data_IF_629576666973
#
_entry.id   IF_629576666973
#
_cell.length_a   1.000
_cell.length_b   1.000
_cell.length_c   1.000
_cell.angle_alpha   90.00
_cell.angle_beta   90.00
_cell.angle_gamma   90.00
#
_symmetry.space_group_name_H-M   'P 1'
#
loop_
_entity.id
_entity.type
_entity.pdbx_description
1 polymer ?
#
# COMPACT_ATOMS: atom_id res chain seq x y z
N UNK A 1 -3.38 -5.85 -11.10
CA UNK A 1 -3.19 -4.83 -10.87
C UNK A 1 -5.26 -3.92 -11.04
N UNK A 2 -5.19 -3.76 -10.11
CA UNK A 2 -6.70 -3.02 -9.43
C UNK A 2 -7.01 -1.43 -10.00
N UNK A 3 -7.96 -1.25 -10.99
CA UNK A 3 -7.85 0.14 -11.44
C UNK A 3 -8.89 1.04 -10.56
N UNK A 4 -8.61 2.30 -10.05
CA UNK A 4 -9.75 3.07 -9.32
C UNK A 4 -8.72 3.19 -7.94
N UNK A 5 -8.57 4.56 -7.39
CA UNK A 5 -8.14 4.90 -6.02
C UNK A 5 -8.90 5.70 -5.22
N UNK A 6 -9.52 6.21 -4.32
CA UNK A 6 -10.25 6.91 -3.63
C UNK A 6 -8.75 7.90 -3.22
N UNK A 7 -7.66 7.68 -2.54
CA UNK A 7 -7.26 8.68 -2.59
C UNK A 7 -6.59 9.69 -3.61
N UNK A 8 -5.86 10.97 -3.56
CA UNK A 8 -5.67 11.63 -4.04
C UNK A 8 -4.24 12.01 -3.66
N UNK A 9 -3.00 10.91 -3.28
CA UNK A 9 -1.80 11.16 -2.94
C UNK A 9 -1.14 12.36 -3.92
N UNK A 10 -0.46 12.91 -2.96
CA UNK A 10 0.18 14.27 -3.73
C UNK A 10 1.64 13.59 -4.30
N UNK A 11 2.09 12.39 -4.38
CA UNK A 11 2.88 11.71 -4.10
C UNK A 11 3.35 10.62 -5.70
N UNK A 12 1.56 10.62 -5.69
CA UNK A 12 1.36 10.03 -6.73
C UNK A 12 2.08 8.88 -8.16
N UNK A 13 2.44 8.27 -8.20
CA UNK A 13 3.39 7.41 -9.28
C UNK A 13 2.68 7.32 -10.59
N UNK A 14 0.77 6.48 -10.11
CA UNK A 14 0.50 6.11 -11.35
C UNK A 14 -1.35 6.86 -11.03
N UNK A 15 -1.08 8.76 -11.30
CA UNK A 15 -2.51 9.46 -11.34
C UNK A 15 -3.35 8.74 -12.26
N UNK A 16 -3.10 7.90 -13.27
CA UNK A 16 -4.37 6.76 -14.29
C UNK A 16 -5.35 5.94 -13.55
N UNK A 17 -4.78 5.76 -11.99
CA UNK A 17 -5.64 4.89 -11.71
C UNK A 17 -6.80 5.23 -10.89
N UNK A 18 -6.07 6.99 -10.57
CA UNK A 18 -7.30 7.91 -9.86
C UNK A 18 -8.58 6.91 -9.76
N UNK A 19 -9.20 7.48 -11.30
CA UNK A 19 -10.44 6.85 -11.84
C UNK A 19 -10.72 5.12 -11.68
N UNK A 20 -12.12 4.72 -12.04
CA UNK A 20 -12.59 3.53 -11.89
C UNK A 20 -12.68 3.53 -13.36
N UNK A 21 -12.22 2.45 -13.77
CA UNK A 21 -12.59 1.65 -14.94
C UNK A 21 -13.54 1.03 -15.27
N UNK A 22 -14.60 0.83 -16.50
CA UNK A 22 -15.05 -0.41 -16.52
C UNK A 22 -14.63 -1.85 -16.54
N UNK A 23 -15.05 -2.74 -15.91
CA UNK A 23 -14.32 -4.31 -15.95
C UNK A 23 -14.13 -4.67 -17.12
N UNK A 24 -13.11 -5.30 -16.99
CA UNK A 24 -12.68 -5.86 -17.99
C UNK A 24 -11.57 -7.46 -18.09
N UNK A 25 -12.02 -7.97 -16.69
CA UNK A 25 -12.07 -9.58 -16.67
C UNK A 25 -13.12 -9.71 -15.76
N UNK A 26 -13.35 -11.52 -15.94
CA UNK A 26 -13.85 -11.84 -14.53
C UNK A 26 -13.39 -12.86 -13.76
N UNK A 27 -13.38 -12.70 -12.80
CA UNK A 27 -12.66 -14.15 -11.83
C UNK A 27 -12.47 -15.56 -12.61
N UNK A 28 -12.86 -15.70 -13.15
CA UNK A 28 -12.79 -16.91 -14.15
C UNK A 28 -11.68 -17.39 -14.79
N UNK A 29 -11.26 -15.81 -15.66
CA UNK A 29 -10.82 -15.70 -16.57
C UNK A 29 -9.28 -14.82 -15.70
N UNK A 30 -9.40 -14.36 -14.67
CA UNK A 30 -8.23 -13.98 -14.09
C UNK A 30 -7.66 -15.09 -12.99
N UNK A 31 -8.06 -16.35 -12.47
CA UNK A 31 -8.25 -17.32 -11.80
C UNK A 31 -7.43 -18.72 -13.30
N UNK A 32 -7.98 -18.51 -14.49
CA UNK A 32 -7.64 -19.26 -15.40
C UNK A 32 -5.83 -19.24 -15.68
N UNK A 33 -6.00 -17.59 -16.02
CA UNK A 33 -4.90 -16.80 -16.00
C UNK A 33 -3.65 -17.04 -15.31
N UNK A 34 -3.99 -16.94 -13.93
CA UNK A 34 -2.60 -17.17 -12.93
C UNK A 34 -2.45 -18.54 -12.51
N UNK A 35 -3.34 -19.69 -13.05
CA UNK A 35 -3.07 -20.92 -12.70
C UNK A 35 -1.81 -21.26 -14.09
N UNK A 36 -1.95 -20.67 -14.55
CA UNK A 36 -0.69 -20.86 -15.53
C UNK A 36 0.49 -20.28 -15.13
N UNK A 37 0.36 -19.09 -14.59
CA UNK A 37 2.20 -18.85 -14.13
C UNK A 37 2.36 -19.55 -12.79
N UNK A 38 1.20 -20.61 -11.85
CA UNK A 38 1.53 -21.46 -10.75
C UNK A 38 3.23 -21.97 -10.71
N UNK A 39 3.46 -22.60 -11.77
CA UNK A 39 5.03 -22.97 -11.94
C UNK A 39 5.63 -22.24 -11.20
N UNK A 40 6.33 -21.00 -11.37
CA UNK A 40 6.86 -20.00 -11.54
C UNK A 40 7.15 -19.46 -9.95
N UNK A 41 5.43 -19.72 -9.52
CA UNK A 41 5.51 -19.50 -8.12
C UNK A 41 7.06 -19.84 -7.09
N UNK A 42 7.22 -21.39 -7.30
CA UNK A 42 8.01 -22.09 -6.64
C UNK A 42 7.35 -21.78 -5.24
N UNK A 43 8.57 -21.87 -4.01
CA UNK A 43 8.33 -21.99 -2.78
C UNK A 43 7.70 -20.60 -1.83
N UNK A 44 8.35 -19.42 -2.76
CA UNK A 44 8.05 -18.45 -2.17
C UNK A 44 7.46 -17.01 -3.26
N UNK A 45 6.78 -17.41 -3.92
CA UNK A 45 6.10 -16.87 -5.29
C UNK A 45 4.33 -16.98 -4.50
N UNK A 46 3.64 -16.05 -5.57
CA UNK A 46 2.08 -16.07 -4.82
C UNK A 46 1.80 -14.94 -5.89
N UNK A 47 0.46 -14.09 -5.52
CA UNK A 47 -0.23 -12.93 -6.26
C UNK A 47 -0.21 -12.11 -5.24
N UNK A 48 0.36 -10.91 -5.97
CA UNK A 48 0.03 -9.50 -5.12
C UNK A 48 -1.11 -8.79 -5.80
N UNK A 49 -2.04 -8.96 -5.12
CA UNK A 49 -3.57 -7.51 -5.10
C UNK A 49 -2.77 -5.84 -4.73
N UNK A 50 -2.29 -5.33 -6.28
CA UNK A 50 -2.09 -3.73 -6.41
C UNK A 50 -3.03 -3.07 -7.57
N UNK A 51 -2.06 -2.00 -7.60
CA UNK A 51 -2.90 -1.05 -8.82
C UNK A 51 -2.97 0.41 -8.18
N UNK A 52 -4.23 0.55 -8.61
CA UNK A 52 -4.73 1.93 -7.25
C UNK A 52 -5.25 1.41 -6.11
N UNK A 53 -6.29 1.46 -5.54
CA UNK A 53 -7.24 0.81 -4.08
C UNK A 53 -7.36 -0.63 -4.27
N UNK A 54 -6.97 -1.92 -4.01
CA UNK A 54 -7.48 -3.05 -4.09
C UNK A 54 -8.63 -3.27 -3.46
N UNK A 55 -9.11 -2.71 -2.22
CA UNK A 55 -10.09 -2.63 -1.34
C UNK A 55 -11.49 -1.92 -1.72
N UNK A 56 -11.38 -0.96 -2.69
CA UNK A 56 -12.80 -0.68 -3.54
C UNK A 56 -13.23 -1.75 -4.45
N UNK A 57 -12.81 -2.70 -5.01
CA UNK A 57 -13.11 -3.79 -5.05
C UNK A 57 -13.40 -4.91 -4.61
N UNK A 58 -13.35 -4.94 -3.07
CA UNK A 58 -13.65 -6.03 -2.00
C UNK A 58 -14.21 -7.47 -2.33
N UNK A 59 -15.36 -7.25 -3.03
CA UNK A 59 -16.28 -8.22 -3.15
C UNK A 59 -15.06 -8.88 -4.46
N UNK A 60 -15.12 -8.99 -5.10
CA UNK A 60 -13.94 -9.16 -6.00
C UNK A 60 -12.54 -10.14 -5.87
N UNK A 61 -11.84 -9.11 -4.94
CA UNK A 61 -10.93 -9.57 -4.22
C UNK A 61 -11.12 -10.88 -3.60
N UNK A 62 -12.07 -11.12 -2.57
CA UNK A 62 -12.90 -11.76 -1.77
C UNK A 62 -12.87 -13.17 -2.89
N UNK A 63 -13.98 -13.08 -3.97
CA UNK A 63 -13.75 -14.10 -4.62
C UNK A 63 -12.84 -15.22 -5.32
N UNK A 64 -11.98 -13.82 -6.00
CA UNK A 64 -11.24 -14.19 -6.63
C UNK A 64 -9.85 -14.85 -5.27
N UNK A 65 -9.68 -14.58 -4.13
CA UNK A 65 -9.10 -14.95 -3.06
C UNK A 65 -9.80 -16.61 -2.94
N UNK A 66 -10.82 -16.56 -2.71
CA UNK A 66 -11.34 -17.90 -2.93
C UNK A 66 -11.07 -19.38 -3.70
N UNK A 67 -10.97 -18.64 -4.50
CA UNK A 67 -10.37 -19.57 -5.52
C UNK A 67 -8.75 -19.88 -6.19
N UNK A 68 -8.30 -18.94 -5.66
CA UNK A 68 -6.85 -19.15 -5.36
C UNK A 68 -6.39 -20.11 -4.66
N UNK A 69 -6.80 -19.32 -3.28
CA UNK A 69 -6.76 -20.36 -1.94
C UNK A 69 -6.83 -22.03 -2.23
N UNK A 70 -8.11 -22.27 -2.94
CA UNK A 70 -7.99 -23.84 -3.05
C UNK A 70 -6.75 -25.11 -3.91
N UNK A 71 -6.21 -23.40 -4.88
CA UNK A 71 -4.93 -23.85 -5.52
C UNK A 71 -3.40 -23.95 -4.68
N UNK A 72 -4.05 -23.50 -3.02
CA UNK A 72 -2.79 -23.38 -2.48
C UNK A 72 -1.65 -22.18 -2.50
N UNK A 73 -2.45 -21.53 -3.39
CA UNK A 73 -1.54 -20.10 -3.57
C UNK A 73 -1.24 -18.86 -2.49
N UNK A 74 -0.42 -18.43 -2.53
CA UNK A 74 0.07 -17.36 -1.62
C UNK A 74 -0.18 -15.97 -1.87
N UNK A 75 -0.98 -15.33 -1.14
CA UNK A 75 -2.13 -14.18 -1.44
C UNK A 75 -1.46 -12.91 -0.58
N UNK A 76 -1.23 -11.72 -1.25
CA UNK A 76 -0.19 -10.20 -1.03
C UNK A 76 -1.36 -9.47 -0.95
N UNK A 77 -1.83 -8.52 -0.44
CA UNK A 77 -2.76 -7.28 -0.32
C UNK A 77 -1.55 -6.25 -0.34
N UNK A 78 -1.05 -5.34 -1.29
CA UNK A 78 -0.66 -4.30 -1.13
C UNK A 78 -1.50 -3.08 -1.27
N UNK A 79 -1.87 -2.49 0.37
CA UNK A 79 -3.21 -1.32 0.14
C UNK A 79 -1.95 -0.07 0.99
N UNK A 80 -3.20 0.65 0.59
CA UNK A 80 -3.60 2.04 1.63
C UNK A 80 -4.02 1.72 2.79
N UNK A 81 -5.29 0.74 2.92
CA UNK A 81 -5.71 0.73 3.99
C UNK A 81 -7.12 1.58 4.46
N UNK A 82 -7.65 1.86 2.71
CA UNK A 82 -8.72 2.36 2.63
C UNK A 82 -9.91 1.79 1.34
N UNK A 83 -10.53 1.65 2.30
CA UNK A 83 -10.89 0.44 1.52
C UNK A 83 -13.13 0.86 1.50
N UNK A 84 -13.92 -0.21 1.03
CA UNK A 84 -15.67 0.10 1.68
C UNK A 84 -15.76 -0.90 2.35
N UNK A 85 -15.00 -1.79 3.37
CA UNK A 85 -15.69 -2.77 4.14
C UNK A 85 -14.97 -4.06 4.00
N UNK A 86 -15.80 -5.04 4.75
CA UNK A 86 -15.54 -6.56 4.76
C UNK A 86 -14.33 -6.95 4.86
N UNK A 87 -13.48 -5.78 5.46
CA UNK A 87 -12.11 -6.39 6.08
C UNK A 87 -11.55 -7.74 6.80
N UNK A 88 -12.74 -7.80 7.35
CA UNK A 88 -12.54 -9.02 8.29
C UNK A 88 -12.41 -10.47 7.10
N UNK A 89 -13.35 -10.41 5.78
CA UNK A 89 -13.58 -11.42 5.31
C UNK A 89 -12.05 -11.48 4.01
N UNK A 90 -11.91 -10.43 4.06
CA UNK A 90 -10.34 -10.17 3.07
C UNK A 90 -8.78 -10.21 3.59
N UNK A 91 -9.25 -10.13 4.62
CA UNK A 91 -7.86 -10.35 5.89
C UNK A 91 -8.08 -12.08 6.18
N UNK A 92 -9.02 -12.94 6.33
CA UNK A 92 -8.89 -14.28 6.69
C UNK A 92 -8.09 -14.94 5.63
N UNK A 93 -8.43 -14.51 4.26
CA UNK A 93 -8.06 -15.22 2.84
C UNK A 93 -6.23 -14.78 2.20
N UNK A 94 -6.10 -13.55 2.86
CA UNK A 94 -4.58 -12.96 2.47
C UNK A 94 -3.53 -13.49 3.55
N UNK A 95 -2.13 -13.85 2.77
CA UNK A 95 -1.55 -14.63 3.76
C UNK A 95 -0.39 -13.36 4.26
N UNK A 96 -0.28 -12.34 3.51
CA UNK A 96 0.82 -11.05 3.71
C UNK A 96 -0.28 -9.49 3.44
N UNK A 97 0.07 -8.67 4.27
CA UNK A 97 -0.52 -7.36 4.28
C UNK A 97 0.71 -6.62 3.69
N UNK A 98 1.18 -5.61 2.55
CA UNK A 98 1.65 -4.83 2.67
C UNK A 98 0.73 -3.38 2.54
N UNK A 99 1.32 -2.92 3.50
CA UNK A 99 0.49 -1.43 4.14
C UNK A 99 1.38 -0.47 3.99
N UNK A 100 0.80 0.34 2.86
CA UNK A 100 1.51 2.02 2.71
C UNK A 100 0.97 2.58 3.92
N UNK A 101 1.91 3.50 4.86
CA UNK A 101 1.56 4.29 5.31
C UNK A 101 1.53 5.75 4.96
N UNK A 102 0.79 6.20 4.78
CA UNK A 102 0.54 8.12 4.58
C UNK A 102 1.22 8.93 5.10
N UNK A 103 0.21 9.13 6.12
CA UNK A 103 0.79 10.44 7.31
C UNK A 103 0.35 9.64 8.60
N UNK A 104 0.46 10.55 9.67
CA UNK A 104 0.41 9.82 11.15
C UNK A 104 -0.93 11.02 11.97
N UNK A 105 -0.75 11.59 11.48
CA UNK A 105 -1.81 12.96 11.73
C UNK A 105 -2.85 12.93 11.03
N UNK A 106 -4.38 13.56 11.75
CA UNK A 106 -5.24 13.76 10.37
C UNK A 106 -5.40 14.95 9.60
N UNK A 107 -4.92 16.10 10.17
CA UNK A 107 -4.67 16.82 9.16
C UNK A 107 -3.56 16.97 7.90
N UNK A 108 -2.51 16.12 8.41
CA UNK A 108 -1.54 15.64 7.45
C UNK A 108 -1.52 14.60 6.82
N UNK A 109 -2.64 13.66 6.98
CA UNK A 109 -3.08 12.79 6.04
C UNK A 109 -4.28 13.45 5.23
N UNK A 110 -5.20 14.13 5.54
CA UNK A 110 -5.75 14.93 4.83
C UNK A 110 -4.98 15.73 4.18
N UNK A 111 -4.07 16.51 4.14
CA UNK A 111 -3.41 17.21 3.07
C UNK A 111 -2.70 16.60 2.13
N UNK A 112 -2.37 15.48 2.69
CA UNK A 112 -1.62 14.36 1.67
C UNK A 112 -1.77 13.88 0.60
N UNK A 113 -3.14 12.71 1.26
CA UNK A 113 -3.80 12.35 0.05
C UNK A 113 -5.41 12.72 -0.38
N UNK A 114 -5.63 13.68 0.24
CA UNK A 114 -6.67 14.62 -0.02
C UNK A 114 -8.29 13.66 0.50
N UNK A 115 -8.36 12.63 1.61
CA UNK A 115 -8.80 11.76 2.30
C UNK A 115 -9.11 11.75 3.67
N UNK A 116 -9.68 11.82 4.57
CA UNK A 116 -9.90 11.36 6.00
C UNK A 116 -8.70 10.28 6.39
N UNK A 117 -8.53 10.41 7.49
CA UNK A 117 -7.83 8.99 7.85
C UNK A 117 -8.95 8.07 8.72
N UNK A 118 -10.12 8.22 8.78
CA UNK A 118 -11.28 7.06 9.21
C UNK A 118 -11.23 5.86 8.66
N UNK A 119 -11.10 6.00 7.44
CA UNK A 119 -11.19 4.36 6.94
C UNK A 119 -9.69 3.29 7.27
N UNK A 120 -8.69 3.64 6.78
CA UNK A 120 -6.99 3.65 7.46
C UNK A 120 -7.41 3.53 8.87
N UNK A 121 -7.65 4.15 9.47
CA UNK A 121 -8.16 3.38 11.05
C UNK A 121 -8.73 2.37 11.27
N UNK A 122 -10.36 2.26 10.59
CA UNK A 122 -10.98 1.09 10.66
C UNK A 122 -10.14 -0.23 9.97
N UNK A 123 -9.44 0.20 9.19
CA UNK A 123 -8.92 -1.30 8.32
C UNK A 123 -7.63 -1.75 9.34
N UNK A 124 -6.76 -1.17 10.26
CA UNK A 124 -5.86 -1.08 11.15
C UNK A 124 -6.26 -1.71 12.16
N UNK A 125 -7.61 -1.15 12.75
CA UNK A 125 -8.29 -2.43 13.88
C UNK A 125 -8.38 -3.38 13.94
N UNK A 126 -9.04 -3.61 12.45
CA UNK A 126 -9.25 -5.34 12.29
C UNK A 126 -8.12 -5.88 11.71
N UNK A 127 -7.43 -4.97 11.40
CA UNK A 127 -5.93 -5.71 10.90
C UNK A 127 -5.15 -6.00 11.72
N UNK A 128 -5.35 -5.37 13.09
CA UNK A 128 -4.38 -5.93 14.39
C UNK A 128 -5.42 -7.19 15.00
N UNK A 129 -6.51 -7.01 14.86
CA UNK A 129 -7.21 -8.62 15.14
C UNK A 129 -6.69 -9.85 14.57
N UNK A 130 -6.23 -10.02 13.25
CA UNK A 130 -5.77 -11.06 12.32
C UNK A 130 -4.78 -11.39 12.58
N UNK A 131 -3.63 -10.32 13.42
CA UNK A 131 -2.34 -10.97 13.57
C UNK A 131 -1.61 -11.14 12.30
N UNK A 132 -1.42 -10.60 10.89
CA UNK A 132 -1.37 -11.11 9.70
C UNK A 132 0.41 -10.62 9.56
N UNK A 133 1.07 -11.48 9.02
CA UNK A 133 2.35 -10.76 8.32
C UNK A 133 2.27 -9.43 7.63
N UNK A 134 2.84 -8.55 8.46
CA UNK A 134 3.10 -7.06 7.67
C UNK A 134 4.19 -6.64 7.01
N UNK A 135 4.44 -6.11 6.37
CA UNK A 135 5.32 -5.25 4.80
C UNK A 135 4.95 -4.09 5.28
N UNK A 136 5.58 -3.19 6.02
CA UNK A 136 5.40 -1.86 6.00
C UNK A 136 5.97 -0.83 4.92
N UNK A 137 5.63 0.12 4.17
CA UNK A 137 6.08 0.63 3.47
C UNK A 137 5.71 2.32 3.83
N UNK A 138 6.95 3.25 3.73
CA UNK A 138 6.74 4.57 3.77
C UNK A 138 7.51 5.12 2.85
N UNK A 139 6.20 6.14 1.87
CA UNK A 139 7.15 6.86 0.92
C UNK A 139 7.87 8.54 1.53
N UNK A 140 9.26 8.30 1.72
CA UNK A 140 9.82 9.53 1.87
C UNK A 140 9.64 10.45 1.64
N UNK A 141 8.86 11.97 2.24
CA UNK A 141 8.57 12.84 1.10
C UNK A 141 9.61 13.86 1.55
N UNK A 142 10.69 14.77 0.62
CA UNK A 142 11.57 16.26 1.56
C UNK A 142 10.41 17.07 2.18
N UNK A 143 10.90 17.82 3.36
CA UNK A 143 9.85 18.48 3.96
C UNK A 143 8.79 18.07 4.70
N UNK A 144 8.35 16.99 4.61
CA UNK A 144 7.23 15.85 4.80
C UNK A 144 7.50 15.08 5.74
N UNK A 145 8.10 14.02 5.32
CA UNK A 145 7.95 12.75 6.02
C UNK A 145 9.90 12.91 6.64
N UNK A 146 10.68 13.65 6.32
CA UNK A 146 12.28 13.55 6.44
C UNK A 146 13.15 14.07 7.74
N UNK A 147 11.88 14.79 9.01
CA UNK A 147 11.96 15.83 9.95
C UNK A 147 12.00 14.16 11.40
N UNK A 148 12.78 14.81 12.56
CA UNK A 148 12.85 13.97 13.30
C UNK A 148 11.24 13.59 14.07
N UNK A 149 10.45 14.91 14.45
CA UNK A 149 8.99 15.11 15.07
C UNK A 149 8.49 13.79 13.90
N UNK A 150 8.17 13.42 12.83
CA UNK A 150 7.99 12.55 12.08
C UNK A 150 7.98 11.16 12.48
N UNK A 151 9.45 10.98 12.32
CA UNK A 151 10.13 9.83 12.12
C UNK A 151 9.79 9.33 13.88
N UNK A 152 10.05 10.02 14.81
CA UNK A 152 9.75 9.01 16.05
C UNK A 152 8.17 8.96 16.36
N UNK A 153 7.28 9.52 15.81
CA UNK A 153 5.91 9.18 15.65
C UNK A 153 5.51 8.12 14.99
N UNK A 154 6.55 7.99 13.90
CA UNK A 154 6.59 6.81 13.14
C UNK A 154 6.91 5.46 13.53
N UNK A 155 7.98 5.47 14.50
CA UNK A 155 8.58 4.69 15.60
C UNK A 155 7.62 3.64 16.37
N UNK A 156 7.01 4.74 16.99
CA UNK A 156 5.67 4.56 18.04
C UNK A 156 4.70 4.31 17.20
N UNK A 157 4.17 4.44 16.76
CA UNK A 157 2.96 3.84 15.72
C UNK A 157 3.09 2.49 15.35
N UNK A 158 4.28 2.37 14.65
CA UNK A 158 4.90 1.34 14.47
C UNK A 158 4.95 0.06 15.01
N UNK A 159 5.34 0.49 16.70
CA UNK A 159 5.27 -0.35 17.36
C UNK A 159 3.72 -1.01 18.47
N UNK A 160 2.74 -0.26 17.80
CA UNK A 160 1.28 -0.74 18.41
C UNK A 160 1.12 -1.92 17.27
N UNK A 161 1.66 -2.01 15.84
CA UNK A 161 1.11 -3.29 15.10
C UNK A 161 1.74 -4.43 15.39
N UNK A 162 1.04 -5.22 15.02
CA UNK A 162 1.07 -6.76 15.53
C UNK A 162 2.60 -7.57 14.02
N UNK A 163 2.79 -7.93 14.70
CA UNK A 163 3.91 -9.37 13.10
C UNK A 163 4.80 -8.43 12.43
N UNK A 164 4.97 -7.35 12.59
CA UNK A 164 6.19 -6.79 11.30
C UNK A 164 6.99 -7.41 10.94
N UNK A 165 6.66 -7.74 9.81
CA UNK A 165 8.35 -8.87 9.14
C UNK A 165 9.23 -7.82 8.39
N UNK A 166 8.79 -6.60 8.03
CA UNK A 166 9.58 -6.01 7.66
C UNK A 166 8.87 -4.47 6.99
N UNK A 167 9.91 -3.53 7.14
CA UNK A 167 10.02 -1.83 6.83
C UNK A 167 10.72 -1.19 5.96
N UNK A 168 10.10 -0.81 5.29
CA UNK A 168 10.63 -0.03 3.83
C UNK A 168 9.98 1.01 3.49
N UNK A 169 11.70 1.97 3.62
CA UNK A 169 11.40 3.75 3.27
C UNK A 169 11.81 3.66 1.88
N UNK A 170 10.71 4.63 1.02
CA UNK A 170 10.98 4.24 -0.07
C UNK A 170 11.41 6.13 -0.59
N UNK A 171 12.56 6.31 -1.37
CA UNK A 171 12.78 7.91 -1.01
C UNK A 171 11.86 8.41 -2.60
N UNK A 172 11.07 9.39 -1.93
CA UNK A 172 10.58 10.23 -3.21
C UNK A 172 11.21 10.52 -4.14
N UNK A 173 10.15 10.15 -5.85
CA UNK A 173 11.07 10.17 -7.07
C UNK A 173 10.11 10.56 -7.84
N UNK A 174 10.52 11.69 -8.88
CA UNK A 174 9.32 12.07 -10.16
C UNK A 174 9.42 11.31 -11.09
N UNK A 175 9.35 9.89 -11.32
CA UNK A 175 8.89 9.53 -12.21
C UNK A 175 7.59 9.33 -12.68
N UNK A 176 6.65 9.78 -12.07
CA UNK A 176 5.44 9.80 -12.01
C UNK A 176 4.99 11.00 -13.13
N UNK A 177 5.92 11.99 -13.46
CA UNK A 177 5.87 13.66 -13.64
C UNK A 177 5.38 13.64 -15.38
N UNK A 178 6.02 12.91 -15.95
CA UNK A 178 4.95 12.82 -17.84
C UNK A 178 3.84 12.23 -17.38
N UNK A 179 3.63 11.74 -16.23
CA UNK A 179 2.04 10.91 -16.30
C UNK A 179 0.84 11.78 -16.57
N UNK A 180 1.17 12.66 -15.34
CA UNK A 180 0.52 13.74 -14.89
C UNK A 180 0.32 14.80 -16.15
N UNK A 181 1.45 15.35 -16.59
CA UNK A 181 1.47 16.35 -17.92
C UNK A 181 0.63 15.79 -19.04
N UNK A 182 0.99 14.08 -19.17
CA UNK A 182 -0.24 13.32 -20.50
C UNK A 182 -1.59 13.67 -20.08
N UNK A 183 -2.17 13.42 -18.45
CA UNK A 183 -3.53 13.77 -18.14
C UNK A 183 -3.60 14.93 -18.29
N UNK A 184 -2.68 15.64 -18.34
CA UNK A 184 -3.42 17.47 -17.93
C UNK A 184 -3.98 17.64 -16.93
N UNK A 185 -3.01 17.20 -15.57
CA UNK A 185 -3.49 17.11 -14.15
C UNK A 185 -2.45 17.93 -13.42
N UNK A 186 -2.87 18.62 -12.68
CA UNK A 186 -1.93 19.46 -11.99
C UNK A 186 -0.67 18.35 -10.87
N UNK A 187 0.47 18.46 -11.05
CA UNK A 187 1.31 17.91 -9.90
C UNK A 187 1.46 18.75 -9.11
N UNK A 188 1.06 18.14 -7.56
CA UNK A 188 1.28 19.12 -6.54
C UNK A 188 2.87 19.01 -6.21
N UNK A 189 3.24 18.04 -6.66
CA UNK A 189 5.05 17.99 -5.72
C UNK A 189 5.90 17.85 -6.74
N UNK A 190 5.47 19.29 -8.13
CA UNK A 190 6.13 19.35 -9.12
C UNK A 190 8.08 19.70 -8.90
N UNK A 191 7.57 20.79 -7.62
CA UNK A 191 8.90 21.50 -6.91
C UNK A 191 9.64 20.91 -6.01
N UNK A 192 8.79 20.08 -5.58
CA UNK A 192 9.92 19.34 -4.46
C UNK A 192 11.18 18.84 -4.85
N UNK A 193 11.99 18.66 -4.39
CA UNK A 193 12.88 17.76 -4.50
C UNK A 193 12.92 16.44 -4.36
N UNK A 194 12.98 15.29 -5.65
CA UNK A 194 13.63 14.25 -4.92
C UNK A 194 14.67 14.08 -3.23
N UNK A 195 13.60 12.79 -3.05
CA UNK A 195 14.59 12.19 -1.79
C UNK A 195 15.76 11.84 -1.87
N UNK A 196 16.73 12.18 -1.30
CA UNK A 196 18.26 11.52 -1.69
C UNK A 196 18.23 10.39 -0.77
N UNK A 197 18.61 9.17 -1.88
CA UNK A 197 18.72 8.07 -1.57
C UNK A 197 19.70 7.31 0.28
N UNK A 198 20.85 7.92 0.27
CA UNK A 198 21.55 8.02 1.39
C UNK A 198 20.75 8.72 2.23
N UNK A 199 20.35 9.94 2.16
CA UNK A 199 19.57 10.50 3.39
C UNK A 199 18.34 9.46 3.83
N UNK A 200 18.06 9.09 2.53
CA UNK A 200 16.71 8.32 3.03
C UNK A 200 17.24 6.78 4.08
N UNK A 201 18.42 6.33 3.30
CA UNK A 201 18.60 5.11 3.94
C UNK A 201 19.20 5.74 5.52
N UNK A 202 19.68 6.68 6.23
CA UNK A 202 20.32 7.08 6.94
C UNK A 202 19.15 7.41 8.56
N UNK A 203 18.05 7.72 7.65
CA UNK A 203 16.72 8.22 8.62
C UNK A 203 16.43 6.55 8.69
N UNK A 204 16.43 5.54 8.07
CA UNK A 204 16.19 4.15 8.34
C UNK A 204 17.01 3.60 9.10
N UNK A 205 18.46 3.93 9.09
CA UNK A 205 19.21 3.14 9.94
C UNK A 205 19.30 3.77 11.34
N UNK A 206 19.08 5.30 11.79
CA UNK A 206 18.67 5.74 13.03
C UNK A 206 17.66 5.77 13.09
N UNK A 207 16.21 5.25 12.64
CA UNK A 207 14.92 5.57 13.59
C UNK A 207 14.24 3.64 13.56
N UNK A 208 14.67 3.34 12.42
CA UNK A 208 13.75 1.69 12.34
C UNK A 208 15.01 1.02 12.93
N UNK A 209 15.93 1.18 12.46
CA UNK A 209 16.97 -0.23 12.55
C UNK A 209 17.23 -0.69 14.10
N UNK A 210 17.46 0.75 14.98
CA UNK A 210 17.55 -0.06 16.41
C UNK A 210 16.64 0.07 16.78
N UNK A 211 14.93 -0.06 16.59
CA UNK A 211 13.57 -0.69 17.48
C UNK A 211 12.98 -1.57 17.11
N UNK A 212 13.89 -2.05 15.56
CA UNK A 212 12.89 -3.33 15.16
C UNK A 212 13.96 -4.18 14.84
N UNK A 213 13.67 -5.78 14.87
CA UNK A 213 14.87 -6.84 14.62
C UNK A 213 14.26 -7.68 13.23
N UNK A 214 14.50 -6.81 12.08
CA UNK A 214 13.64 -7.35 11.06
C UNK A 214 14.81 -7.48 9.64
#
# INVERSE_FOLDING_TARGET
FFNGCSLRCKFCHNPEMFNLQEANTTVEELVAKIKRFKPYFKKRGGVTYSGGEPLLQVDFLIELSKALKEDGIHLALDTAGVGIGKYDEILDLVDLVILDIKHLTKEGYKDLVSHTMDEFLKFVEVLKKHNKDLWIRQVVVPGIHDNPEYMEMLVDYLKTLPNIKRIEFLPFHKMGDEKYEKLGIPNPLKNTPEMDGVKCRALYDKYIKPNFEI
#
